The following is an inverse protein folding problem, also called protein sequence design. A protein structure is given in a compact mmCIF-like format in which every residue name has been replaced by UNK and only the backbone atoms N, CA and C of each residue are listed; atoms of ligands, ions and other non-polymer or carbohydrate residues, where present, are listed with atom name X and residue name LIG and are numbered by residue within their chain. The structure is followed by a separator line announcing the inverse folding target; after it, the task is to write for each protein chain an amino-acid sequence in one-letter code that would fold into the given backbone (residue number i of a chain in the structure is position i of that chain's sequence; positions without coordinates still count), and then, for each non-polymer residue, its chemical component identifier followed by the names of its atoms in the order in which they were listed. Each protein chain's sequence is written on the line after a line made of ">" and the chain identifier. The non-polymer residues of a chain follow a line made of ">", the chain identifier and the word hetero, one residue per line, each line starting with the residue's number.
data_IF_421147952050
#
_entry.id   IF_421147952050
#
_cell.length_a   1.000
_cell.length_b   1.000
_cell.length_c   1.000
_cell.angle_alpha   90.00
_cell.angle_beta   90.00
_cell.angle_gamma   90.00
#
_symmetry.space_group_name_H-M   'P 1'
#
loop_
_entity.id
_entity.type
_entity.pdbx_description
1 polymer ?
#
# COMPACT_ATOMS: atom_id res chain seq x y z
N UNK A 1 -2.15 17.45 -16.27
CA UNK A 1 -2.87 17.17 -15.54
C UNK A 1 -4.29 18.38 -15.83
N UNK A 2 -5.08 18.27 -16.77
CA UNK A 2 -5.89 19.02 -16.72
C UNK A 2 -7.16 19.09 -15.66
N UNK A 3 -7.44 18.00 -15.09
CA UNK A 3 -8.40 17.59 -14.16
C UNK A 3 -7.82 18.26 -12.43
N UNK A 4 -8.62 19.41 -12.00
CA UNK A 4 -7.95 19.52 -10.84
C UNK A 4 -7.87 19.07 -9.45
N UNK A 5 -9.29 17.74 -10.09
CA UNK A 5 -9.77 16.81 -8.96
C UNK A 5 -8.74 15.78 -8.65
N UNK A 6 -8.08 15.16 -10.14
CA UNK A 6 -7.06 14.25 -10.54
C UNK A 6 -5.36 14.85 -9.35
N UNK A 7 -5.42 16.30 -9.54
CA UNK A 7 -4.16 17.16 -9.62
C UNK A 7 -4.46 17.20 -7.76
N UNK A 8 -5.37 17.20 -7.17
CA UNK A 8 -5.45 16.79 -5.65
C UNK A 8 -5.05 15.28 -5.05
N UNK A 9 -5.74 14.64 -5.54
CA UNK A 9 -5.60 13.58 -5.24
C UNK A 9 -4.53 12.71 -5.17
N UNK A 10 -4.09 13.25 -6.58
CA UNK A 10 -2.21 12.97 -7.12
C UNK A 10 -1.36 13.35 -5.97
N UNK A 11 -1.48 14.55 -5.39
CA UNK A 11 -0.31 15.58 -4.67
C UNK A 11 -0.44 14.54 -3.37
N UNK A 12 -1.78 14.66 -2.80
CA UNK A 12 -2.18 13.51 -1.38
C UNK A 12 -1.92 12.30 -1.33
N UNK A 13 -1.60 11.53 -2.32
CA UNK A 13 -1.89 10.15 -2.54
C UNK A 13 0.23 10.40 -2.65
N UNK A 14 0.62 11.13 -3.62
CA UNK A 14 2.60 11.23 -3.46
C UNK A 14 2.88 11.20 -2.23
N UNK A 15 2.68 12.57 -1.14
CA UNK A 15 3.12 12.29 0.28
C UNK A 15 2.85 11.01 0.77
N UNK A 16 1.68 10.60 1.17
CA UNK A 16 0.98 9.49 1.85
C UNK A 16 2.24 8.11 1.19
N UNK A 17 2.54 8.09 0.31
CA UNK A 17 3.21 7.47 -0.88
C UNK A 17 4.87 7.33 -0.14
N UNK A 18 5.37 8.74 -0.64
CA UNK A 18 6.50 8.63 0.74
C UNK A 18 6.36 8.42 1.89
N UNK A 19 5.61 9.14 3.11
CA UNK A 19 5.39 8.78 4.00
C UNK A 19 5.30 7.33 4.37
N UNK A 20 4.86 6.54 3.41
CA UNK A 20 4.27 5.14 3.56
C UNK A 20 6.05 4.12 3.83
N UNK A 21 6.89 4.95 2.57
CA UNK A 21 8.25 4.53 2.47
C UNK A 21 8.78 5.06 3.65
N UNK A 22 8.94 5.82 4.17
CA UNK A 22 9.85 6.47 5.53
C UNK A 22 9.29 5.87 6.41
N UNK A 23 8.29 5.49 6.60
CA UNK A 23 7.76 4.02 7.68
C UNK A 23 8.07 2.44 7.63
N UNK A 24 8.22 2.55 6.27
CA UNK A 24 8.81 1.06 5.72
C UNK A 24 10.57 0.84 6.35
N UNK A 25 11.45 2.01 6.11
CA UNK A 25 12.92 1.81 6.62
C UNK A 25 12.16 1.57 7.84
N UNK A 26 11.95 2.78 9.03
CA UNK A 26 12.01 2.81 9.89
C UNK A 26 11.57 1.22 10.98
N UNK A 27 10.48 1.13 10.27
CA UNK A 27 9.85 -0.09 11.03
C UNK A 27 10.95 -1.79 10.91
N UNK A 28 11.68 -1.52 9.50
CA UNK A 28 12.53 -2.79 9.34
C UNK A 28 13.70 -2.02 10.16
N UNK A 29 14.23 -1.49 10.84
CA UNK A 29 15.23 -0.91 11.80
C UNK A 29 15.04 -1.31 12.66
N UNK A 30 13.56 -0.78 12.90
CA UNK A 30 13.26 -1.15 14.46
C UNK A 30 13.20 -2.44 14.37
N UNK A 31 12.65 -2.68 14.18
CA UNK A 31 12.68 -4.76 14.11
C UNK A 31 14.01 -5.59 14.43
N UNK A 32 14.86 -4.47 13.47
CA UNK A 32 16.12 -5.79 13.56
C UNK A 32 16.60 -5.15 14.72
N UNK A 33 16.53 -3.80 15.49
CA UNK A 33 17.10 -3.55 16.53
C UNK A 33 16.89 -4.09 17.61
N UNK A 34 15.38 -4.35 18.19
CA UNK A 34 14.87 -4.88 18.80
C UNK A 34 14.86 -6.36 18.96
N UNK A 35 15.20 -7.29 17.78
CA UNK A 35 15.10 -8.31 17.83
C UNK A 35 16.23 -8.76 17.35
N UNK A 36 17.00 -7.97 17.07
CA UNK A 36 18.75 -8.66 16.53
C UNK A 36 18.59 -9.80 15.68
N UNK A 37 17.07 -10.16 15.22
CA UNK A 37 17.30 -11.68 14.13
C UNK A 37 16.41 -11.30 12.70
N UNK A 38 17.15 -11.59 11.54
CA UNK A 38 16.88 -11.65 10.34
C UNK A 38 16.02 -12.31 10.33
N UNK A 39 15.39 -13.19 10.46
CA UNK A 39 14.14 -14.12 10.94
C UNK A 39 13.27 -13.98 10.66
N UNK A 40 13.35 -12.87 12.37
CA UNK A 40 12.00 -11.83 12.63
C UNK A 40 11.73 -10.63 11.96
N UNK A 41 12.60 -10.07 10.95
CA UNK A 41 12.87 -9.37 10.41
C UNK A 41 11.94 -9.65 9.28
N UNK A 42 12.29 -10.95 8.60
CA UNK A 42 11.58 -11.61 7.60
C UNK A 42 9.92 -11.97 8.14
N UNK A 43 9.79 -12.22 8.90
CA UNK A 43 8.44 -12.78 9.40
C UNK A 43 7.70 -11.41 9.17
N UNK A 44 8.27 -10.44 10.18
CA UNK A 44 6.89 -9.25 9.23
C UNK A 44 6.86 -8.77 7.93
N UNK A 45 7.64 -8.94 6.96
CA UNK A 45 8.18 -8.24 5.87
C UNK A 45 6.74 -9.70 5.09
N UNK A 46 6.74 -10.98 5.67
CA UNK A 46 6.02 -12.09 5.34
C UNK A 46 4.41 -11.99 6.09
N UNK A 47 4.14 -11.41 6.82
CA UNK A 47 3.34 -11.06 7.83
C UNK A 47 2.38 -10.03 6.94
N UNK A 48 3.02 -8.72 6.35
CA UNK A 48 2.58 -7.77 5.81
C UNK A 48 1.85 -8.36 4.52
N UNK A 49 2.80 -9.08 3.40
CA UNK A 49 2.23 -10.01 2.20
C UNK A 49 1.50 -10.58 2.21
N UNK A 50 0.97 -11.46 3.09
CA UNK A 50 0.48 -12.86 3.36
C UNK A 50 -1.04 -12.54 3.07
N UNK A 51 -1.84 -11.53 3.81
CA UNK A 51 -3.26 -11.36 3.55
C UNK A 51 -3.43 -11.07 1.60
N UNK A 52 -2.49 -10.51 1.01
CA UNK A 52 -2.56 -10.15 -0.22
C UNK A 52 -2.49 -11.38 -0.95
N UNK A 53 -1.23 -12.18 -0.57
CA UNK A 53 -1.67 -13.74 -1.52
C UNK A 53 -2.70 -13.90 -1.58
N UNK A 54 -3.60 -14.12 -0.38
CA UNK A 54 -5.11 -14.89 -0.18
C UNK A 54 -6.33 -14.25 0.02
N UNK A 55 -5.98 -13.05 -0.15
CA UNK A 55 -7.12 -12.20 0.26
C UNK A 55 -7.22 -11.26 -1.01
N UNK A 56 -6.53 -11.22 -2.42
CA UNK A 56 -6.40 -9.95 -3.19
C UNK A 56 -8.09 -10.69 -3.98
N UNK A 57 -8.24 -11.36 -4.77
CA UNK A 57 -9.85 -11.33 -5.20
C UNK A 57 -11.19 -10.83 -4.45
N UNK A 58 -10.91 -11.02 -2.87
CA UNK A 58 -11.94 -10.42 -2.32
C UNK A 58 -11.71 -9.32 -2.05
N UNK A 59 -10.55 -8.63 -2.26
CA UNK A 59 -10.17 -6.94 -1.51
C UNK A 59 -10.90 -6.63 -3.55
N UNK A 60 -10.45 -7.29 -4.38
CA UNK A 60 -10.75 -6.76 -5.63
C UNK A 60 -12.18 -7.03 -5.70
N UNK A 61 -13.21 -7.71 -5.77
CA UNK A 61 -14.25 -7.92 -5.33
C UNK A 61 -15.05 -7.03 -4.75
N UNK A 62 -14.61 -6.66 -3.49
CA UNK A 62 -14.80 -5.35 -2.27
C UNK A 62 -14.76 -4.21 -3.06
N UNK A 63 -13.69 -3.78 -3.79
CA UNK A 63 -13.34 -2.65 -4.12
C UNK A 63 -15.23 -2.47 -5.81
N UNK A 64 -14.96 -3.41 -6.07
CA UNK A 64 -15.81 -3.27 -7.40
C UNK A 64 -17.22 -3.16 -6.64
N UNK A 65 -17.90 -3.31 -5.39
CA UNK A 65 -19.47 -3.36 -4.60
C UNK A 65 -19.08 -2.48 -4.00
N UNK A 66 -18.73 -1.47 -3.66
CA UNK A 66 -18.78 -0.33 -2.27
C UNK A 66 -18.24 0.51 -3.35
N UNK A 67 -18.68 1.96 -2.80
CA UNK A 67 -18.31 3.53 -2.80
C UNK A 67 -16.40 3.54 -3.19
N UNK A 68 -15.86 3.72 -3.71
CA UNK A 68 -14.70 3.68 -4.30
C UNK A 68 -13.65 4.91 -2.97
N UNK A 69 -14.54 5.93 -2.98
CA UNK A 69 -13.97 7.20 -2.12
C UNK A 69 -14.52 6.48 -0.08
N UNK A 70 -15.45 5.67 -0.32
CA UNK A 70 -15.58 5.31 0.97
C UNK A 70 -14.59 4.49 1.35
N UNK A 71 -14.16 3.45 0.71
CA UNK A 71 -13.29 2.26 0.95
C UNK A 71 -11.91 3.60 1.51
N UNK A 72 -11.48 3.70 0.47
CA UNK A 72 -10.53 4.56 0.59
C UNK A 72 -10.52 5.47 1.74
N UNK A 73 -11.34 6.28 2.29
CA UNK A 73 -11.28 6.81 3.61
C UNK A 73 -10.62 5.80 4.95
N UNK A 74 -11.79 4.81 4.78
CA UNK A 74 -11.51 3.74 5.82
C UNK A 74 -9.98 3.54 5.80
N UNK A 75 -9.51 2.87 4.71
CA UNK A 75 -8.19 2.21 4.38
C UNK A 75 -7.21 2.76 4.63
N UNK A 76 -7.27 4.41 4.08
CA UNK A 76 -6.22 5.61 4.90
C UNK A 76 -6.16 6.05 6.31
N UNK A 77 -7.31 5.98 6.81
CA UNK A 77 -8.02 6.45 8.35
C UNK A 77 -6.95 5.55 9.14
N UNK A 78 -6.83 4.07 9.08
CA UNK A 78 -6.55 2.79 9.29
C UNK A 78 -5.34 2.68 9.02
N UNK A 79 -4.53 2.97 7.95
CA UNK A 79 -3.11 3.38 8.12
C UNK A 79 -2.77 4.50 9.14
N UNK A 80 -3.22 5.57 8.94
CA UNK A 80 -3.01 6.61 9.58
C UNK A 80 -3.02 6.04 11.12
N UNK A 81 -3.83 6.22 11.66
CA UNK A 81 -4.19 5.28 13.35
C UNK A 81 -3.16 4.21 13.44
N UNK A 82 -2.69 3.35 12.52
CA UNK A 82 -1.53 2.12 12.73
C UNK A 82 0.17 2.69 12.84
N UNK A 83 -0.01 3.94 11.98
CA UNK A 83 1.21 4.46 11.88
C UNK A 83 1.29 5.43 13.10
N UNK A 84 0.27 6.23 13.31
CA UNK A 84 0.21 6.99 14.98
C UNK A 84 0.30 6.27 16.06
N UNK A 85 -0.31 4.36 16.18
CA UNK A 85 -0.41 3.78 17.33
C UNK A 85 1.28 3.49 17.11
N UNK A 86 1.93 3.06 16.27
CA UNK A 86 3.13 2.87 15.97
C UNK A 86 4.56 4.03 16.69
N UNK A 87 4.22 5.37 16.05
CA UNK A 87 4.93 6.19 16.55
C UNK A 87 4.71 6.74 17.78
N UNK A 88 3.34 6.40 18.49
CA UNK A 88 3.23 6.73 20.15
C UNK A 88 3.91 5.38 20.87
N UNK A 89 3.56 3.93 20.10
CA UNK A 89 4.37 3.20 21.14
C UNK A 89 5.87 2.90 21.15
N UNK A 90 6.38 3.58 19.95
CA UNK A 90 7.88 3.82 19.89
C UNK A 90 8.31 5.23 20.58
N UNK A 91 7.79 6.37 20.89
CA UNK A 91 8.09 7.45 21.49
C UNK A 91 7.62 7.54 23.00
N UNK A 92 6.88 6.32 23.59
CA UNK A 92 6.59 5.48 24.91
C UNK A 92 8.01 5.04 25.40
N UNK A 93 8.60 4.28 24.30
CA UNK A 93 9.15 2.97 24.88
C UNK A 93 8.48 1.56 25.66
N UNK A 94 7.40 1.59 25.27
CA UNK A 94 6.34 0.32 25.18
C UNK A 94 6.40 -0.38 23.81
N UNK A 95 6.92 -0.21 23.02
CA UNK A 95 7.04 -0.73 21.28
C UNK A 95 7.57 -1.93 21.68
N UNK A 96 7.23 -3.53 21.28
CA UNK A 96 7.73 -4.20 20.97
C UNK A 96 7.49 -5.27 19.85
N UNK A 97 7.80 -6.41 19.25
CA UNK A 97 8.40 -7.24 18.16
C UNK A 97 6.39 -7.62 18.10
N UNK A 98 5.80 -8.06 19.29
CA UNK A 98 4.18 -8.31 18.54
C UNK A 98 3.57 -7.24 17.84
N UNK A 99 3.67 -6.29 18.60
CA UNK A 99 3.09 -4.94 17.89
C UNK A 99 3.43 -4.75 16.15
N UNK A 100 4.66 -4.80 16.16
CA UNK A 100 4.95 -4.34 15.05
C UNK A 100 4.07 -5.79 13.75
N UNK A 101 4.50 -6.87 14.50
CA UNK A 101 3.85 -7.67 13.62
C UNK A 101 2.59 -7.52 13.29
N UNK A 102 1.73 -7.18 14.57
CA UNK A 102 0.40 -7.59 14.36
C UNK A 102 0.06 -5.86 13.31
N UNK A 103 0.55 -5.06 13.70
CA UNK A 103 -0.06 -3.99 12.71
C UNK A 103 0.54 -4.35 10.94
N UNK A 104 1.95 -5.03 10.91
CA UNK A 104 2.41 -5.54 9.69
C UNK A 104 1.44 -5.90 8.90
N UNK A 105 0.75 -7.26 9.76
CA UNK A 105 -0.55 -8.01 9.61
C UNK A 105 -1.90 -7.07 8.95
N UNK A 106 -2.27 -6.38 10.02
CA UNK A 106 -3.38 -5.37 9.59
C UNK A 106 -3.00 -4.55 8.02
N UNK A 107 -1.86 -3.64 8.48
CA UNK A 107 -1.77 -2.85 7.42
C UNK A 107 -1.76 -3.99 5.92
N UNK A 108 -1.06 -5.07 5.93
CA UNK A 108 -1.37 -6.46 4.89
C UNK A 108 -2.60 -6.25 4.28
N UNK A 109 -3.53 -6.76 5.41
CA UNK A 109 -4.84 -6.73 5.25
C UNK A 109 -5.87 -5.54 4.72
N UNK A 110 -5.43 -4.55 5.18
CA UNK A 110 -5.99 -3.18 4.67
C UNK A 110 -5.36 -2.98 3.34
N UNK A 111 -4.18 -3.21 2.86
CA UNK A 111 -3.56 -3.26 1.61
C UNK A 111 -4.29 -4.15 0.38
N UNK A 112 -4.98 -4.80 0.81
CA UNK A 112 -5.77 -5.72 -0.09
C UNK A 112 -6.93 -5.02 -0.64
N UNK A 113 -7.63 -4.58 0.28
CA UNK A 113 -8.64 -3.66 -0.71
C UNK A 113 -8.32 -1.93 -0.90
N UNK A 114 -7.32 -1.75 -0.02
CA UNK A 114 -6.73 0.02 -0.53
C UNK A 114 -6.30 0.02 -2.33
N UNK A 115 -5.15 -1.03 -2.53
CA UNK A 115 -4.78 -0.98 -3.74
C UNK A 115 -5.34 -1.33 -4.82
N UNK A 116 -6.64 -2.23 -5.16
CA UNK A 116 -7.38 -2.24 -6.44
C UNK A 116 -7.93 -1.20 -6.34
N UNK A 117 -8.66 -0.30 -5.02
CA UNK A 117 -9.59 0.77 -4.80
C UNK A 117 -8.78 2.02 -6.19
N UNK A 118 -7.69 1.75 -5.17
CA UNK A 118 -6.69 3.15 -5.56
C UNK A 118 -6.83 3.18 -7.48
N UNK A 119 -6.29 2.01 -7.56
CA UNK A 119 -6.43 1.63 -8.88
C UNK A 119 -7.71 1.94 -9.68
N UNK A 120 -8.94 1.50 -9.51
CA UNK A 120 -10.07 2.10 -9.95
C UNK A 120 -10.40 3.30 -10.05
N UNK A 121 -10.26 4.29 -8.44
CA UNK A 121 -10.30 5.66 -8.46
C UNK A 121 -9.28 6.10 -9.77
N UNK A 122 -8.43 6.22 -10.01
CA UNK A 122 -7.71 7.06 -10.90
C UNK A 122 -8.00 6.30 -12.45
N UNK A 123 -8.71 5.29 -12.61
CA UNK A 123 -9.13 5.37 -13.82
C UNK A 123 -10.71 5.91 -14.35
N UNK A 124 -11.17 6.26 -12.76
CA UNK A 124 -12.55 7.13 -12.47
C UNK A 124 -11.96 8.71 -12.40
N UNK A 125 -11.06 9.51 -12.34
CA UNK A 125 -10.60 10.78 -12.18
C UNK A 125 -10.26 11.27 -13.28
N UNK A 126 -10.14 10.77 -14.11
CA UNK A 126 -9.34 10.83 -15.69
C UNK A 126 -9.75 10.66 -16.43
N UNK A 127 -10.27 11.49 -17.79
CA UNK A 127 -11.05 11.33 -19.02
C UNK A 127 -10.27 9.80 -19.59
N UNK A 128 -11.12 9.08 -20.34
CA UNK A 128 -10.71 8.53 -21.24
C UNK A 128 -9.97 8.65 -22.22
N UNK A 129 -9.07 9.82 -22.47
CA UNK A 129 -8.72 10.40 -23.41
C UNK A 129 -7.14 10.45 -23.03
N UNK A 130 -6.85 10.50 -21.66
CA UNK A 130 -6.07 11.26 -21.08
C UNK A 130 -6.00 9.70 -19.90
N UNK A 131 -6.11 8.78 -20.25
CA UNK A 131 -6.64 7.46 -18.99
C UNK A 131 -4.40 6.93 -18.79
N UNK A 132 -4.24 6.60 -19.92
CA UNK A 132 -3.03 6.49 -20.20
C UNK A 132 -1.90 7.48 -19.19
N UNK A 133 -2.09 8.74 -19.85
CA UNK A 133 -1.29 9.56 -18.90
C UNK A 133 -1.70 9.47 -16.96
N UNK A 134 -2.75 9.59 -16.81
CA UNK A 134 -2.70 9.34 -15.19
C UNK A 134 -2.40 8.08 -14.70
N UNK A 135 -2.54 7.13 -15.15
CA UNK A 135 -1.81 5.98 -15.18
C UNK A 135 -0.23 5.91 -14.66
N UNK A 136 0.34 6.56 -15.63
CA UNK A 136 1.85 6.54 -15.86
C UNK A 136 2.14 7.88 -15.15
N UNK A 137 1.17 8.55 -14.90
CA UNK A 137 1.77 9.34 -13.77
C UNK A 137 1.49 9.42 -12.01
N UNK A 138 0.43 8.14 -11.95
CA UNK A 138 0.62 7.61 -10.48
C UNK A 138 1.27 6.20 -10.29
N UNK A 139 1.85 5.64 -11.50
CA UNK A 139 3.01 4.86 -11.23
C UNK A 139 4.36 5.85 -11.22
N UNK A 140 4.47 6.63 -11.96
CA UNK A 140 5.43 7.56 -11.24
C UNK A 140 5.75 8.51 -10.25
N UNK A 141 4.40 8.48 -9.16
CA UNK A 141 4.33 8.85 -8.10
C UNK A 141 4.69 8.01 -7.32
N UNK A 142 4.30 7.00 -7.46
CA UNK A 142 4.81 5.28 -6.67
C UNK A 142 6.33 5.14 -6.59
N UNK A 143 6.74 5.08 -7.70
CA UNK A 143 8.28 4.83 -7.83
C UNK A 143 9.19 5.72 -7.37
N UNK A 144 8.56 7.34 -7.70
CA UNK A 144 9.11 8.55 -7.34
C UNK A 144 9.47 8.02 -5.69
N UNK A 145 8.31 8.09 -4.92
CA UNK A 145 7.68 7.60 -3.00
C UNK A 145 9.07 6.77 -3.44
N UNK A 146 9.42 5.77 -3.70
CA UNK A 146 9.99 4.29 -3.53
C UNK A 146 11.86 4.78 -3.52
N UNK A 147 11.92 5.75 -3.92
CA UNK A 147 13.30 6.17 -3.93
C UNK A 147 13.83 7.37 -3.26
N UNK A 148 12.72 8.16 -2.96
CA UNK A 148 12.69 9.00 -2.20
C UNK A 148 12.43 8.91 -0.35
N UNK A 149 11.48 8.69 -0.21
CA UNK A 149 11.12 7.38 0.94
C UNK A 149 12.30 7.42 1.70
N UNK A 150 12.71 6.01 1.20
CA UNK A 150 14.05 5.47 1.82
C UNK A 150 14.97 6.67 2.37
N UNK A 151 15.45 7.57 1.37
CA UNK A 151 16.50 8.33 1.40
C UNK A 151 15.76 9.19 2.34
N UNK A 152 15.06 9.80 2.60
CA UNK A 152 14.51 10.76 3.36
C UNK A 152 14.34 10.10 4.96
N UNK A 153 13.61 9.04 4.71
CA UNK A 153 13.30 8.11 6.31
C UNK A 153 14.76 7.70 7.01
N UNK A 154 16.00 7.31 6.09
CA UNK A 154 17.29 6.81 6.68
C UNK A 154 17.89 8.27 7.41
N UNK A 155 17.69 9.64 7.05
CA UNK A 155 18.05 10.50 7.66
C UNK A 155 17.39 11.09 8.64
N UNK A 156 15.87 10.93 8.56
CA UNK A 156 14.69 10.88 9.62
C UNK A 156 15.54 10.29 10.80
N UNK A 157 15.86 8.78 10.79
CA UNK A 157 15.80 8.04 11.31
C UNK A 157 17.28 8.16 12.04
N UNK A 158 18.26 8.55 11.96
CA UNK A 158 19.51 8.93 12.15
C UNK A 158 19.05 10.43 13.17
N UNK A 159 19.07 10.99 12.84
CA UNK A 159 18.68 12.40 13.53
C UNK A 159 17.71 12.63 14.30
N UNK A 160 16.84 11.84 14.03
CA UNK A 160 15.59 11.65 15.18
C UNK A 160 14.83 10.53 16.09
N UNK A 161 15.48 9.18 14.97
CA UNK A 161 15.09 7.91 15.25
C UNK A 161 13.61 7.32 14.83
N UNK A 162 13.05 6.52 15.01
CA UNK A 162 11.82 6.14 14.41
C UNK A 162 10.47 6.32 14.57
N UNK A 163 10.15 7.03 15.75
CA UNK A 163 9.10 7.36 15.93
C UNK A 163 8.88 8.61 15.08
N UNK A 164 9.71 9.46 14.96
CA UNK A 164 9.24 11.12 14.04
C UNK A 164 9.09 9.81 12.36
N UNK A 165 9.98 9.22 12.18
CA UNK A 165 9.85 8.48 10.91
C UNK A 165 8.18 8.36 10.91
N UNK A 166 7.25 7.25 11.95
CA UNK A 166 5.90 6.81 11.85
C UNK A 166 5.16 8.17 12.00
N UNK A 167 5.34 8.81 12.86
CA UNK A 167 4.41 10.45 12.71
C UNK A 167 4.38 11.11 11.68
N UNK A 168 5.49 11.14 10.59
CA UNK A 168 5.30 12.08 9.89
C UNK A 168 4.58 10.94 8.56
N UNK A 169 4.51 9.64 8.82
CA UNK A 169 3.41 9.23 7.43
C UNK A 169 2.59 9.32 8.52
N UNK A 170 1.99 8.92 9.64
CA UNK A 170 0.66 9.34 10.17
C UNK A 170 -0.20 10.82 9.44
N UNK A 171 0.84 11.75 9.46
CA UNK A 171 0.73 13.55 9.35
C UNK A 171 0.48 12.88 7.47
N UNK A 172 1.75 12.31 6.72
CA UNK A 172 1.19 12.32 5.25
C UNK A 172 -0.10 11.76 4.79
N UNK A 173 -0.95 10.78 5.69
CA UNK A 173 -1.96 10.69 5.37
C UNK A 173 -3.32 11.55 5.62
N UNK A 174 -2.97 12.42 6.29
CA UNK A 174 -4.10 13.78 6.17
C UNK A 174 -4.21 14.22 5.04
N UNK A 175 -3.18 14.25 3.76
CA UNK A 175 -3.21 15.02 3.18
C UNK A 175 -4.10 13.90 2.18
N UNK A 176 -3.81 13.03 1.87
CA UNK A 176 -4.87 12.07 1.06
C UNK A 176 -6.35 12.05 1.40
N UNK A 177 -6.03 12.20 2.65
CA UNK A 177 -7.89 12.21 3.40
C UNK A 177 -8.62 13.30 3.33
N UNK A 178 -7.74 14.55 3.28
CA UNK A 178 -7.97 15.79 3.23
C UNK A 178 -8.86 16.17 1.23
N UNK A 179 -7.64 15.06 0.62
CA UNK A 179 -8.15 15.45 -0.74
C UNK A 179 -9.25 14.55 -1.18
N UNK A 180 -9.30 13.27 -0.44
CA UNK A 180 -10.57 12.77 -0.70
C UNK A 180 -11.79 13.45 0.52
N UNK A 181 -11.99 13.71 1.19
CA UNK A 181 -12.94 14.61 1.29
C UNK A 181 -13.00 15.63 0.85
N UNK A 182 -12.24 16.39 -0.30
CA UNK A 182 -12.98 17.98 -1.11
C UNK A 182 -13.43 17.46 -2.17
N UNK A 183 -13.66 16.06 -2.74
CA UNK A 183 -14.01 15.64 -3.86
C UNK A 183 -15.37 14.96 -3.67
N UNK A 184 -16.29 15.27 -4.95
CA UNK A 184 -17.49 15.13 -4.58
C UNK A 184 -17.47 13.65 -5.88
N UNK A 185 -17.19 12.81 -5.48
CA UNK A 185 -17.14 11.30 -6.31
C UNK A 185 -18.76 11.13 -6.95
N UNK A 186 -19.06 11.03 -7.99
CA UNK A 186 -20.73 10.53 -8.09
C UNK A 186 -20.32 8.68 -7.82
N UNK A 187 -21.23 8.02 -7.05
CA UNK A 187 -21.33 6.95 -7.10
C UNK A 187 -21.08 6.32 -8.62
N UNK A 188 -20.53 5.70 -9.29
CA UNK A 188 -20.77 4.74 -10.33
C UNK A 188 -22.11 4.01 -10.42
N UNK A 189 -22.68 4.22 -11.44
CA UNK A 189 -23.55 3.56 -12.11
C UNK A 189 -23.50 2.27 -12.56
N UNK A 190 -22.18 1.50 -12.64
CA UNK A 190 -21.79 0.32 -13.31
C UNK A 190 -21.51 -0.43 -11.89
N UNK A 191 -22.43 -0.72 -11.30
CA UNK A 191 -22.54 -1.99 -10.57
C UNK A 191 -22.54 -3.08 -11.35
N UNK A 192 -21.58 -4.17 -11.41
CA UNK A 192 -21.36 -5.85 -11.89
C UNK A 192 -22.31 -6.29 -11.02
N UNK A 193 -23.48 -6.63 -12.13
CA UNK A 193 -24.24 -7.73 -11.35
C UNK A 193 -23.24 -8.79 -9.86
N UNK A 194 -23.86 -8.99 -9.21
CA UNK A 194 -23.44 -10.08 -8.32
C UNK A 194 -23.04 -11.19 -8.71
N UNK A 195 -22.06 -11.89 -9.54
CA UNK A 195 -21.53 -13.09 -9.51
C UNK A 195 -20.47 -13.32 -8.18
N UNK A 196 -20.82 -14.43 -7.92
CA UNK A 196 -20.43 -14.82 -6.37
C UNK A 196 -19.13 -14.68 -6.29
N UNK A 197 -18.12 -14.30 -5.47
CA UNK A 197 -16.52 -14.14 -4.70
C UNK A 197 -15.51 -15.26 -5.42
N UNK A 198 -16.35 -16.33 -5.47
CA UNK A 198 -15.70 -18.04 -5.67
C UNK A 198 -16.00 -18.18 -7.35
N UNK A 199 -17.10 -17.70 -7.62
CA UNK A 199 -17.42 -18.20 -9.28
C UNK A 199 -16.14 -16.98 -9.94
N UNK A 200 -16.14 -15.75 -9.45
CA UNK A 200 -15.52 -14.77 -10.49
C UNK A 200 -13.44 -15.43 -10.00
N UNK A 201 -13.28 -16.10 -9.07
CA UNK A 201 -11.80 -16.67 -8.96
C UNK A 201 -11.65 -17.71 -9.44
N UNK A 202 -12.90 -18.48 -9.81
CA UNK A 202 -12.43 -20.05 -10.86
C UNK A 202 -12.46 -19.47 -11.77
N UNK A 203 -13.25 -18.31 -12.48
CA UNK A 203 -13.09 -17.94 -14.28
C UNK A 203 -11.76 -17.62 -14.30
N UNK A 204 -11.52 -16.39 -13.02
CA UNK A 204 -10.23 -15.58 -13.34
C UNK A 204 -8.94 -16.46 -13.31
N UNK A 205 -8.99 -17.83 -12.59
CA UNK A 205 -7.97 -18.96 -12.19
C UNK A 205 -8.09 -19.64 -13.87
N UNK A 206 -9.62 -20.32 -14.17
CA UNK A 206 -9.43 -20.88 -15.54
C UNK A 206 -8.78 -20.07 -16.56
N UNK A 207 -9.13 -18.80 -17.00
CA UNK A 207 -8.74 -17.83 -17.90
C UNK A 207 -7.05 -17.57 -18.23
N UNK A 208 -6.68 -17.59 -16.75
CA UNK A 208 -4.97 -17.80 -16.58
C UNK A 208 -4.65 -19.35 -17.29
N UNK A 209 -5.13 -20.21 -16.31
CA UNK A 209 -4.41 -21.64 -16.85
C UNK A 209 -4.95 -21.79 -18.45
N UNK A 210 -5.84 -21.59 -18.91
CA UNK A 210 -5.93 -21.59 -20.15
C UNK A 210 -5.30 -21.12 -21.57
N UNK A 211 -4.76 -20.18 -20.90
CA UNK A 211 -3.51 -19.19 -21.98
C UNK A 211 -1.99 -19.40 -21.19
N UNK A 212 -1.25 -20.34 -22.43
CA UNK A 212 0.19 -20.40 -21.81
C UNK A 212 0.72 -19.22 -22.06
N UNK A 213 0.68 -18.29 -22.37
CA UNK A 213 1.15 -17.13 -22.72
C UNK A 213 1.11 -16.39 -21.28
N UNK A 214 -0.09 -16.50 -20.62
CA UNK A 214 -0.07 -16.24 -19.11
C UNK A 214 -0.12 -16.38 -18.05
N UNK A 215 -0.01 -17.88 -18.21
CA UNK A 215 0.69 -18.56 -17.47
C UNK A 215 1.96 -18.57 -17.03
N UNK A 216 2.56 -18.47 -18.38
CA UNK A 216 4.35 -17.66 -18.34
C UNK A 216 4.74 -17.10 -17.86
N UNK A 217 4.09 -16.08 -17.77
CA UNK A 217 4.23 -14.28 -17.71
C UNK A 217 3.78 -14.06 -16.16
N UNK A 218 2.77 -15.33 -15.47
CA UNK A 218 2.29 -14.99 -13.95
C UNK A 218 3.71 -15.65 -13.27
N UNK A 219 4.18 -16.80 -13.88
CA UNK A 219 5.34 -17.53 -13.39
C UNK A 219 6.91 -16.89 -13.30
N UNK A 220 6.74 -15.68 -14.02
CA UNK A 220 7.63 -15.08 -14.52
C UNK A 220 7.95 -13.92 -13.23
N UNK A 221 6.40 -13.47 -13.25
CA UNK A 221 6.29 -12.43 -12.33
C UNK A 221 6.38 -13.16 -10.37
N UNK A 222 5.92 -14.49 -10.60
CA UNK A 222 6.35 -14.95 -9.02
C UNK A 222 7.74 -15.17 -8.81
N UNK A 223 8.66 -15.72 -9.96
CA UNK A 223 10.04 -15.75 -9.64
C UNK A 223 10.41 -14.30 -8.92
N UNK A 224 10.38 -13.12 -10.15
CA UNK A 224 11.16 -12.22 -10.18
C UNK A 224 10.83 -11.49 -8.48
N UNK A 225 9.43 -11.46 -8.08
CA UNK A 225 9.09 -11.08 -6.71
C UNK A 225 9.29 -11.78 -5.69
N UNK A 226 9.74 -13.02 -5.53
CA UNK A 226 10.11 -13.98 -5.12
C UNK A 226 11.57 -13.90 -4.40
N UNK A 227 12.54 -13.32 -5.84
CA UNK A 227 14.08 -13.34 -5.73
C UNK A 227 14.69 -11.98 -5.58
N UNK A 228 13.44 -11.06 -6.37
CA UNK A 228 14.32 -9.77 -6.79
C UNK A 228 13.88 -8.61 -5.50
N UNK A 229 12.33 -8.48 -5.05
CA UNK A 229 11.93 -8.01 -4.50
C UNK A 229 12.27 -8.52 -2.71
N UNK A 230 13.02 -8.87 -2.42
CA UNK A 230 13.14 -8.93 -1.03
C UNK A 230 14.27 -8.26 -0.92
N UNK A 231 14.66 -7.65 -1.77
CA UNK A 231 16.38 -6.40 -1.02
C UNK A 231 16.24 -5.74 -0.25
N UNK A 232 14.82 -5.03 -0.45
CA UNK A 232 14.81 -3.81 0.25
C UNK A 232 14.34 -4.49 2.06
N UNK A 233 14.19 -5.46 1.81
CA UNK A 233 13.95 -6.12 3.47
C UNK A 233 15.14 -6.66 4.30
N UNK A 234 15.92 -6.19 3.52
CA UNK A 234 17.51 -7.34 3.57
C UNK A 234 18.25 -5.59 4.00
N UNK A 235 18.36 -4.64 3.36
CA UNK A 235 18.76 -3.71 3.75
C UNK A 235 19.35 -3.21 4.72
N UNK A 236 18.47 -3.24 5.61
CA UNK A 236 18.84 -3.11 7.42
C UNK A 236 20.15 -3.86 7.50
N UNK A 237 20.31 -5.55 7.01
CA UNK A 237 21.07 -6.19 7.73
C UNK A 237 22.57 -5.80 7.33
N UNK A 238 22.52 -5.32 5.93
CA UNK A 238 23.69 -4.64 5.56
C UNK A 238 24.35 -3.19 6.20
N UNK A 239 23.40 -2.68 6.46
CA UNK A 239 24.11 -1.73 7.30
C UNK A 239 24.26 -1.22 8.34
#
# INVERSE_FOLDING_TARGET
>A
MRSPVFRRYWVGAFLSFVGSWIQNVAQSWLVYDLTRSEFLLGMVGFASGLPMLFLAPVGGALADRWNRRTILLITQSLFALSALALAVLTYTGLIRYEYLLAIALLNGLVLTVDLPTRQSLVAHLVPRADLANGIALNAAAFHTARILGPAIGGLLLEWAGAAPCFLVNALSFSAILLALLSMRIQPSADRCAPTGILQSLREGVEFVLARRGLMLLWLNVLVLSTFGLSSPVLLPVFA
#
